data_IF_580705934540
#
_entry.id   IF_580705934540
#
_cell.length_a   1.000
_cell.length_b   1.000
_cell.length_c   1.000
_cell.angle_alpha   90.00
_cell.angle_beta   90.00
_cell.angle_gamma   90.00
#
_symmetry.space_group_name_H-M   'P 1'
#
loop_
_entity.id
_entity.type
_entity.pdbx_description
1 polymer ?
#
# COMPACT_ATOMS: atom_id res chain seq x y z
N UNK A 1 -5.21 -4.10 -8.05
CA UNK A 1 -6.22 -5.39 -8.60
C UNK A 1 -5.11 -6.40 -9.48
N UNK A 2 -4.24 -6.17 -10.21
CA UNK A 2 -3.97 -6.74 -11.17
C UNK A 2 -2.66 -8.03 -10.61
N UNK A 3 -2.55 -7.35 -9.68
CA UNK A 3 -1.75 -7.87 -8.64
C UNK A 3 -2.09 -8.49 -7.75
N UNK A 4 -3.62 -8.62 -7.27
CA UNK A 4 -4.29 -9.70 -6.28
C UNK A 4 -5.17 -10.25 -6.49
N UNK A 5 -5.56 -11.46 -5.45
CA UNK A 5 -6.07 -12.46 -5.87
C UNK A 5 -6.87 -12.88 -6.63
N UNK A 6 -7.21 -13.69 -7.65
CA UNK A 6 -8.01 -13.75 -8.78
C UNK A 6 -9.61 -13.91 -8.33
N UNK A 7 -10.10 -14.42 -7.56
CA UNK A 7 -11.31 -14.82 -7.26
C UNK A 7 -12.00 -13.54 -6.61
N UNK A 8 -11.11 -12.74 -5.87
CA UNK A 8 -12.12 -11.54 -4.64
C UNK A 8 -11.79 -10.50 -5.79
N UNK A 9 -10.83 -10.47 -6.80
CA UNK A 9 -10.59 -9.33 -7.87
C UNK A 9 -11.74 -9.39 -8.85
N UNK A 10 -11.85 -10.26 -9.70
CA UNK A 10 -12.63 -10.59 -10.76
C UNK A 10 -14.29 -10.55 -10.13
N UNK A 11 -14.35 -10.76 -9.28
CA UNK A 11 -15.83 -10.97 -8.25
C UNK A 11 -16.21 -9.27 -8.18
N UNK A 12 -15.83 -8.08 -8.33
CA UNK A 12 -15.94 -7.21 -8.11
C UNK A 12 -15.43 -6.07 -9.34
N UNK A 13 -14.50 -6.44 -10.32
CA UNK A 13 -13.71 -5.79 -11.13
C UNK A 13 -14.18 -6.57 -12.36
N UNK A 14 -14.48 -7.77 -12.77
CA UNK A 14 -14.42 -8.03 -13.74
C UNK A 14 -13.08 -8.76 -14.00
N UNK A 15 -13.10 -9.68 -15.21
CA UNK A 15 -11.57 -9.98 -15.57
C UNK A 15 -10.81 -8.74 -16.62
N UNK A 16 -10.01 -8.89 -16.57
CA UNK A 16 -8.77 -7.64 -16.98
C UNK A 16 -9.07 -7.68 -18.73
N UNK A 17 -9.65 -8.60 -19.10
CA UNK A 17 -10.12 -8.04 -20.75
C UNK A 17 -11.40 -7.89 -20.77
N UNK A 18 -12.57 -7.81 -19.66
CA UNK A 18 -13.73 -7.46 -19.73
C UNK A 18 -13.39 -6.03 -19.03
N UNK A 19 -13.02 -5.49 -18.30
CA UNK A 19 -12.73 -4.61 -17.80
C UNK A 19 -11.50 -3.81 -17.94
N UNK A 20 -10.76 -3.45 -19.25
CA UNK A 20 -9.22 -3.29 -18.92
C UNK A 20 -9.23 -1.64 -18.14
N UNK A 21 -10.26 -0.84 -18.86
CA UNK A 21 -10.41 0.70 -18.29
C UNK A 21 -10.54 0.75 -16.62
N UNK A 22 -11.37 0.29 -16.46
CA UNK A 22 -11.60 -0.30 -14.63
C UNK A 22 -10.21 -0.69 -13.81
N UNK A 23 -9.78 -1.73 -14.66
CA UNK A 23 -8.05 -2.11 -13.81
C UNK A 23 -6.76 -0.74 -14.40
N UNK A 24 -7.33 -0.35 -15.60
CA UNK A 24 -5.98 0.79 -15.77
C UNK A 24 -6.82 1.81 -14.39
N UNK A 25 -8.13 2.36 -14.37
CA UNK A 25 -7.94 3.97 -13.30
C UNK A 25 -8.41 3.53 -12.02
N UNK A 26 -7.97 2.32 -11.56
CA UNK A 26 -8.43 2.32 -9.79
C UNK A 26 -6.66 1.21 -9.53
N UNK A 27 -5.90 1.88 -10.60
CA UNK A 27 -4.47 1.69 -9.56
C UNK A 27 -3.81 3.22 -8.83
N UNK A 28 -3.91 2.90 -7.41
CA UNK A 28 -3.11 4.38 -6.97
C UNK A 28 -2.22 5.11 -7.42
N UNK A 29 -1.03 3.78 -8.08
CA UNK A 29 -0.20 4.40 -8.63
C UNK A 29 -0.05 6.02 -9.98
N UNK A 30 -1.15 5.81 -10.53
CA UNK A 30 -2.01 6.67 -11.50
C UNK A 30 -2.21 8.29 -10.88
N UNK A 31 -2.40 8.46 -9.54
CA UNK A 31 -2.47 9.28 -9.09
C UNK A 31 -1.55 10.24 -7.94
N UNK A 32 -0.42 9.42 -8.29
CA UNK A 32 0.91 9.43 -7.09
C UNK A 32 1.10 10.93 -7.67
N UNK A 33 1.45 11.65 -8.60
CA UNK A 33 2.00 12.92 -8.89
C UNK A 33 1.06 13.93 -8.19
N UNK A 34 -0.25 13.77 -8.25
CA UNK A 34 -1.29 14.46 -7.80
C UNK A 34 -1.47 14.44 -6.04
N UNK A 35 -0.67 13.63 -5.47
CA UNK A 35 -0.56 13.42 -3.75
C UNK A 35 0.15 15.27 -3.43
N UNK A 36 -0.86 15.70 -2.39
CA UNK A 36 -0.37 16.49 -1.66
C UNK A 36 -0.29 16.15 -0.26
N UNK A 37 0.40 16.28 0.68
CA UNK A 37 0.90 16.56 1.41
C UNK A 37 1.98 15.41 2.20
N UNK A 38 1.76 15.08 3.36
CA UNK A 38 2.88 13.82 3.80
C UNK A 38 2.04 12.54 3.26
N UNK A 39 2.94 11.28 3.73
CA UNK A 39 2.88 9.78 3.65
C UNK A 39 3.05 8.95 4.35
N UNK A 40 2.87 8.60 5.04
CA UNK A 40 3.11 7.16 5.81
C UNK A 40 2.70 6.03 5.33
N UNK A 41 3.38 5.32 4.93
CA UNK A 41 3.20 3.48 4.14
C UNK A 41 3.83 2.83 5.18
N UNK A 42 2.94 2.08 5.49
CA UNK A 42 3.47 0.73 6.48
C UNK A 42 2.79 -1.12 6.11
N UNK A 43 3.53 -1.89 6.14
CA UNK A 43 3.48 -2.85 5.50
C UNK A 43 4.49 -4.12 6.10
N UNK A 44 3.73 -5.61 6.39
CA UNK A 44 4.39 -6.22 6.83
C UNK A 44 5.50 -7.30 5.40
N UNK A 45 6.32 -7.82 5.92
CA UNK A 45 6.69 -8.13 4.65
C UNK A 45 6.86 -9.67 4.67
N UNK A 46 5.81 -10.14 5.28
CA UNK A 46 5.63 -11.38 4.75
C UNK A 46 3.85 -11.91 5.07
N UNK A 47 2.95 -10.34 4.61
CA UNK A 47 1.92 -10.70 4.18
C UNK A 47 1.45 -11.43 3.07
N UNK A 48 0.61 -12.63 3.22
CA UNK A 48 0.05 -13.09 2.78
C UNK A 48 -1.35 -13.08 1.68
N UNK A 49 -1.79 -11.70 1.88
CA UNK A 49 -3.04 -11.09 1.98
C UNK A 49 -2.62 -10.28 0.59
N UNK A 50 -1.84 -9.47 0.92
CA UNK A 50 -1.98 -8.16 -0.17
C UNK A 50 -0.12 -8.26 0.00
N UNK A 51 0.13 -8.88 -0.46
CA UNK A 51 2.05 -8.99 -0.82
C UNK A 51 2.55 -8.29 -1.18
N UNK A 52 3.77 -7.68 -0.50
CA UNK A 52 4.77 -6.97 -0.27
C UNK A 52 5.30 -6.04 -1.66
N UNK A 53 5.34 -6.65 -2.97
CA UNK A 53 4.90 -6.47 -3.84
C UNK A 53 4.20 -5.04 -4.13
N UNK A 54 3.03 -4.99 -3.81
CA UNK A 54 2.46 -3.15 -3.83
C UNK A 54 3.40 -2.30 -3.11
N UNK A 55 3.63 -2.69 -2.18
CA UNK A 55 4.59 -1.16 -1.65
C UNK A 55 5.48 -1.27 -2.41
N UNK A 56 6.38 -2.46 -2.87
CA UNK A 56 7.58 -1.87 -3.74
C UNK A 56 7.18 -1.44 -5.31
N UNK A 57 6.18 -1.47 -5.82
CA UNK A 57 5.35 -0.94 -6.92
C UNK A 57 5.55 0.67 -6.58
N UNK A 58 4.52 0.95 -5.33
CA UNK A 58 3.94 1.95 -4.79
C UNK A 58 5.21 2.75 -4.64
N UNK A 59 6.72 2.71 -3.90
CA UNK A 59 7.84 3.38 -3.28
C UNK A 59 8.61 3.70 -5.23
N UNK A 60 8.67 2.56 -5.66
CA UNK A 60 9.23 2.62 -7.18
C UNK A 60 8.62 4.00 -8.24
N UNK A 61 6.95 3.73 -8.15
CA UNK A 61 5.82 4.72 -8.55
C UNK A 61 6.33 6.18 -7.95
N UNK A 62 6.22 6.38 -6.48
CA UNK A 62 6.29 7.54 -5.67
C UNK A 62 8.36 8.10 -6.18
N UNK A 63 8.81 7.42 -6.00
CA UNK A 63 10.46 7.92 -6.47
C UNK A 63 10.61 8.73 -7.81
N UNK A 64 10.07 7.85 -9.19
CA UNK A 64 9.66 8.63 -10.39
C UNK A 64 8.56 9.64 -10.59
N UNK A 65 7.66 9.67 -9.60
CA UNK A 65 6.74 10.99 -9.12
C UNK A 65 7.53 11.98 -8.45
N UNK A 66 8.61 11.86 -8.11
CA UNK A 66 9.62 13.05 -6.83
C UNK A 66 8.93 13.07 -5.83
N UNK A 67 7.89 12.29 -5.31
CA UNK A 67 7.08 12.13 -4.03
C UNK A 67 8.05 11.58 -2.68
N UNK A 68 8.10 12.41 -1.42
CA UNK A 68 8.87 11.50 -0.60
C UNK A 68 7.66 10.72 -0.08
N UNK A 69 7.42 9.72 0.89
CA UNK A 69 6.95 8.76 1.29
C UNK A 69 7.77 8.34 2.87
N UNK A 70 7.29 8.68 4.01
CA UNK A 70 8.39 7.67 5.07
C UNK A 70 7.04 6.18 4.93
N UNK A 71 8.33 5.31 5.16
CA UNK A 71 8.42 3.83 4.77
C UNK A 71 8.13 3.45 6.19
N UNK A 72 7.59 2.64 6.94
CA UNK A 72 7.93 1.91 8.21
C UNK A 72 7.28 -0.25 7.39
N UNK A 73 8.30 -0.99 8.02
CA UNK A 73 8.62 -2.33 7.26
C UNK A 73 8.43 -2.96 8.69
N UNK A 74 7.86 -4.16 8.34
CA UNK A 74 7.53 -5.01 9.53
C UNK A 74 7.99 -6.40 9.35
N UNK A 75 9.43 -6.70 9.63
CA UNK A 75 9.47 -8.00 9.13
C UNK A 75 8.90 -9.45 10.03
N UNK A 76 8.65 -9.95 8.78
CA UNK A 76 7.91 -11.73 9.01
C UNK A 76 6.76 -11.36 10.00
N UNK A 77 5.95 -10.03 9.82
CA UNK A 77 4.72 -9.72 9.85
C UNK A 77 3.97 -10.29 8.46
N UNK A 78 2.61 -10.79 8.92
CA UNK A 78 1.38 -11.08 8.07
C UNK A 78 0.60 -9.83 8.11
N UNK A 79 -0.78 -9.87 6.90
CA UNK A 79 -1.44 -8.59 6.69
C UNK A 79 -2.06 -7.98 7.85
N UNK A 80 -2.40 -9.03 9.90
CA UNK A 80 -2.77 -8.58 10.68
C UNK A 80 -1.37 -8.39 11.38
N UNK A 81 -0.63 -7.18 11.68
CA UNK A 81 0.93 -6.43 12.68
C UNK A 81 0.05 -6.92 14.37
N UNK A 82 0.15 -8.03 15.12
CA UNK A 82 -0.20 -8.43 15.75
C UNK A 82 1.05 -8.15 17.15
N UNK A 83 0.82 -8.93 18.47
CA UNK A 83 1.39 -8.71 19.51
C UNK A 83 2.30 -7.31 19.85
N UNK A 84 3.78 -7.14 19.96
CA UNK A 84 4.29 -6.29 20.13
C UNK A 84 4.78 -5.30 18.94
N UNK A 85 4.68 -6.08 18.03
CA UNK A 85 4.16 -5.39 16.69
C UNK A 85 3.36 -3.95 16.59
N UNK A 86 2.08 -4.60 17.47
CA UNK A 86 0.64 -3.84 17.23
C UNK A 86 1.08 -2.39 18.12
N UNK A 87 1.57 -2.22 19.54
CA UNK A 87 1.95 -1.31 20.01
C UNK A 87 2.98 -0.23 19.67
N UNK A 88 3.96 -0.62 18.80
CA UNK A 88 5.02 -0.07 17.84
C UNK A 88 4.19 0.28 17.05
N UNK A 89 2.96 -0.21 16.17
CA UNK A 89 2.95 0.39 15.01
C UNK A 89 1.71 1.28 15.54
N UNK A 90 0.87 1.23 16.54
CA UNK A 90 0.17 3.09 17.40
C UNK A 90 1.22 3.86 17.68
N UNK A 91 2.19 3.33 18.16
CA UNK A 91 3.27 4.57 18.82
C UNK A 91 3.38 5.38 17.48
N UNK A 92 4.23 4.53 16.73
CA UNK A 92 4.40 5.17 15.16
C UNK A 92 3.45 6.23 14.69
N UNK A 93 2.09 5.52 14.49
CA UNK A 93 1.50 6.35 13.78
C UNK A 93 0.67 7.64 14.51
N UNK A 94 0.61 7.05 16.09
CA UNK A 94 0.05 8.82 16.66
C UNK A 94 1.38 9.72 16.44
N UNK A 95 2.80 8.85 16.55
CA UNK A 95 3.52 10.29 16.89
C UNK A 95 3.94 11.04 15.40
N UNK A 96 3.77 9.78 14.33
CA UNK A 96 3.93 10.56 12.96
C UNK A 96 3.02 11.57 12.88
N UNK A 97 1.32 11.50 13.34
CA UNK A 97 0.77 12.15 13.02
C UNK A 97 0.68 13.42 14.01
N UNK A 98 0.95 13.49 15.22
CA UNK A 98 1.29 14.46 15.87
C UNK A 98 2.86 15.48 15.61
N UNK A 99 3.71 15.04 14.78
CA UNK A 99 4.84 15.76 14.34
C UNK A 99 4.43 15.93 12.93
N UNK A 100 2.69 16.21 12.45
CA UNK A 100 2.10 16.85 11.37
C UNK A 100 1.68 18.33 11.32
N UNK A 101 1.03 18.66 13.18
CA UNK A 101 0.50 19.59 13.21
C UNK A 101 1.65 20.16 14.17
#
# INVERSE_FOLDING_TARGET
WRYYETVYTERYMDTPEANPEGYAQSSTLNYLPQLQGDLLLIHGTSDDIVMWQHSILFMEAALKAGKQVDYLIYPGYQHSIKGKGRGHLLEKMTGWLEAQF
#
